data_IF_071627036038
#
_entry.id   IF_071627036038
#
_cell.length_a   1.000
_cell.length_b   1.000
_cell.length_c   1.000
_cell.angle_alpha   90.00
_cell.angle_beta   90.00
_cell.angle_gamma   90.00
#
_symmetry.space_group_name_H-M   'P 1'
#
loop_
_entity.id
_entity.type
_entity.pdbx_description
1 polymer ?
#
# COMPACT_ATOMS: atom_id res chain seq x y z
N UNK A 1 18.07 16.15 -5.92
CA UNK A 1 17.24 16.73 -4.23
C UNK A 1 16.38 15.32 -3.96
N UNK A 2 16.33 15.21 -2.76
CA UNK A 2 14.58 14.03 -2.69
C UNK A 2 13.31 14.94 -2.69
N UNK A 3 12.42 13.95 -3.04
CA UNK A 3 11.49 14.73 -3.06
C UNK A 3 10.38 13.90 -2.27
N UNK A 4 9.13 14.17 -1.99
CA UNK A 4 8.38 13.51 -0.93
C UNK A 4 6.45 13.59 -1.88
N UNK A 5 6.47 12.36 -2.28
CA UNK A 5 4.65 12.75 -2.53
C UNK A 5 3.74 11.23 -1.34
N UNK A 6 3.02 12.44 -0.76
CA UNK A 6 2.18 12.11 0.17
C UNK A 6 0.72 11.92 -0.04
N UNK A 7 0.26 10.63 -0.10
CA UNK A 7 -1.59 10.48 -0.23
C UNK A 7 -1.42 9.45 0.71
N UNK A 8 -3.52 10.02 1.04
CA UNK A 8 -4.31 9.37 2.17
C UNK A 8 -5.28 9.11 1.54
N UNK A 9 -6.30 8.55 2.60
CA UNK A 9 -7.11 7.70 1.99
C UNK A 9 -7.56 7.48 0.68
N UNK A 10 -7.11 6.51 0.63
CA UNK A 10 -7.39 5.68 -0.81
C UNK A 10 -8.42 4.49 -0.69
N UNK A 11 -8.44 4.33 0.43
CA UNK A 11 -9.93 3.26 0.92
C UNK A 11 -9.87 2.04 -0.08
N UNK A 12 -8.87 1.13 -0.64
CA UNK A 12 -8.89 -0.16 -0.94
C UNK A 12 -9.31 -1.09 -0.52
N UNK A 13 -10.64 -1.66 -0.96
CA UNK A 13 -11.39 -2.34 -0.45
C UNK A 13 -11.17 -3.86 -1.62
N UNK A 14 -12.16 -4.78 -0.95
CA UNK A 14 -12.52 -5.86 -1.93
C UNK A 14 -13.52 -5.29 -3.17
N UNK A 15 -13.24 -5.33 -4.39
CA UNK A 15 -13.93 -4.65 -5.62
C UNK A 15 -15.24 -5.75 -5.88
N UNK A 16 -16.32 -5.09 -6.19
CA UNK A 16 -17.56 -5.79 -6.66
C UNK A 16 -17.64 -5.31 -8.64
N UNK A 17 -18.70 -6.26 -9.29
CA UNK A 17 -19.47 -6.16 -10.41
C UNK A 17 -20.32 -5.79 -10.54
N UNK A 18 -21.04 -6.10 -9.38
CA UNK A 18 -22.05 -6.14 -9.07
C UNK A 18 -23.13 -4.32 -8.66
N UNK A 19 -24.00 -4.01 -8.85
CA UNK A 19 -25.01 -2.66 -8.48
C UNK A 19 -25.36 -2.73 -7.40
N UNK A 20 -24.78 -3.37 -6.33
CA UNK A 20 -25.24 -3.17 -5.65
C UNK A 20 -25.20 -2.07 -5.03
N UNK A 21 -26.76 -1.37 -5.04
CA UNK A 21 -27.12 0.38 -4.79
C UNK A 21 -26.87 0.93 -3.59
N UNK A 22 -26.29 0.41 -2.52
CA UNK A 22 -25.93 1.00 -1.39
C UNK A 22 -24.17 0.95 -1.34
N UNK A 23 -23.43 0.58 -2.14
CA UNK A 23 -22.60 0.10 -2.10
C UNK A 23 -21.42 -0.01 -3.49
N UNK A 24 -22.26 1.05 -4.34
CA UNK A 24 -21.84 1.24 -5.89
C UNK A 24 -20.82 1.90 -6.12
N UNK A 25 -20.05 2.37 -4.97
CA UNK A 25 -19.04 3.15 -5.01
C UNK A 25 -17.63 1.97 -5.05
N UNK A 26 -17.90 0.78 -4.39
CA UNK A 26 -16.99 -0.27 -4.53
C UNK A 26 -17.21 -0.92 -6.08
N UNK A 27 -17.79 -0.73 -7.33
CA UNK A 27 -17.89 -1.06 -8.17
C UNK A 27 -16.27 -0.79 -9.08
N UNK A 28 -16.02 -2.22 -9.94
CA UNK A 28 -14.42 -2.32 -10.26
C UNK A 28 -13.72 -0.85 -10.90
N UNK A 29 -15.07 -0.39 -11.74
CA UNK A 29 -14.53 0.75 -12.30
C UNK A 29 -14.27 2.28 -11.76
N UNK A 30 -14.84 2.17 -10.25
CA UNK A 30 -14.22 3.50 -9.46
C UNK A 30 -13.03 2.97 -8.52
N UNK A 31 -11.81 1.75 -9.15
CA UNK A 31 -10.97 1.41 -8.39
C UNK A 31 -9.88 2.64 -8.39
N UNK A 32 -9.15 3.52 -7.70
CA UNK A 32 -7.82 4.46 -8.06
C UNK A 32 -6.63 3.87 -8.59
N UNK A 33 -6.56 2.70 -8.53
CA UNK A 33 -5.35 2.09 -9.05
C UNK A 33 -4.98 3.05 -10.37
N UNK A 34 -5.57 2.92 -11.73
CA UNK A 34 -4.70 3.48 -12.27
C UNK A 34 -4.77 5.31 -12.60
N UNK A 35 -5.48 6.14 -11.82
CA UNK A 35 -4.88 7.28 -11.52
C UNK A 35 -3.64 7.42 -10.45
N UNK A 36 -3.74 6.11 -9.32
CA UNK A 36 -2.49 6.00 -8.92
C UNK A 36 -1.12 6.28 -9.60
N UNK A 37 -1.31 5.01 -10.56
CA UNK A 37 0.09 4.45 -11.97
C UNK A 37 0.58 5.97 -12.49
N UNK A 38 -0.36 6.57 -13.23
CA UNK A 38 -0.35 7.76 -13.69
C UNK A 38 -0.07 8.92 -12.99
N UNK A 39 -0.08 9.44 -11.52
CA UNK A 39 -0.01 10.09 -10.91
C UNK A 39 1.62 9.81 -10.60
N UNK A 40 2.00 8.86 -10.30
CA UNK A 40 3.30 8.45 -10.12
C UNK A 40 4.25 8.05 -11.39
N UNK A 41 3.98 8.17 -12.51
CA UNK A 41 4.35 8.57 -13.63
C UNK A 41 4.70 9.84 -13.88
N UNK A 42 3.99 10.55 -13.72
CA UNK A 42 3.51 12.25 -13.98
C UNK A 42 4.52 12.64 -12.65
N UNK A 43 4.63 12.26 -11.68
CA UNK A 43 5.62 12.72 -10.96
C UNK A 43 7.37 12.50 -11.25
N UNK A 44 7.63 11.18 -11.83
CA UNK A 44 8.48 10.83 -12.17
C UNK A 44 9.23 11.72 -13.43
N UNK A 45 7.83 12.01 -14.31
CA UNK A 45 8.22 13.12 -15.08
C UNK A 45 9.02 14.45 -15.06
N UNK A 46 8.51 14.95 -14.05
CA UNK A 46 8.70 16.27 -12.79
C UNK A 46 9.75 15.60 -12.54
N UNK A 47 10.78 15.16 -11.36
CA UNK A 47 11.52 14.66 -11.08
C UNK A 47 12.70 14.37 -11.48
N UNK A 48 12.50 13.93 -13.09
CA UNK A 48 13.77 13.15 -13.48
C UNK A 48 13.93 11.96 -12.59
N UNK A 49 15.50 12.26 -12.69
CA UNK A 49 16.26 11.00 -11.80
C UNK A 49 16.46 11.63 -10.56
N UNK A 50 15.59 12.30 -10.10
CA UNK A 50 15.86 12.71 -8.04
C UNK A 50 14.99 11.67 -7.36
N UNK A 51 15.55 11.41 -6.57
CA UNK A 51 14.87 10.07 -5.42
C UNK A 51 13.33 10.62 -4.96
N UNK A 52 12.50 9.31 -5.15
CA UNK A 52 10.96 10.04 -4.27
C UNK A 52 11.05 9.02 -3.04
N UNK A 53 10.23 9.72 -2.36
CA UNK A 53 9.34 9.08 -0.90
C UNK A 53 8.55 9.20 -1.25
N UNK A 54 7.66 7.63 -1.03
CA UNK A 54 6.06 8.00 -1.53
C UNK A 54 5.91 7.89 -0.25
N UNK A 55 4.97 8.41 0.81
CA UNK A 55 4.13 8.24 1.95
C UNK A 55 2.72 7.94 2.07
N UNK A 56 2.10 6.92 2.25
CA UNK A 56 0.64 6.62 2.44
C UNK A 56 0.78 6.48 3.67
N UNK A 57 -0.30 7.80 4.10
CA UNK A 57 -0.31 8.27 4.93
C UNK A 57 -1.76 7.71 5.59
N UNK A 58 -2.13 6.66 5.71
CA UNK A 58 -3.20 6.55 6.39
C UNK A 58 -4.28 6.19 5.83
N UNK A 59 -5.15 5.02 5.91
CA UNK A 59 -6.55 4.74 5.31
C UNK A 59 -6.05 3.99 4.32
N UNK A 60 -5.12 4.05 3.63
CA UNK A 60 -4.92 3.17 2.18
C UNK A 60 -6.19 1.89 2.10
N UNK A 61 -5.87 1.18 2.78
CA UNK A 61 -6.80 -0.22 3.10
C UNK A 61 -8.35 -0.05 3.94
N UNK A 62 -9.04 -0.52 3.40
CA UNK A 62 -9.87 -0.43 4.37
C UNK A 62 -10.78 -1.55 4.61
N UNK A 63 -10.62 -2.37 6.09
CA UNK A 63 -10.55 -3.41 6.61
C UNK A 63 -11.71 -3.76 7.50
N UNK A 64 -12.55 -2.61 7.80
CA UNK A 64 -14.39 -2.31 8.22
C UNK A 64 -15.26 -2.62 7.34
N UNK A 65 -15.11 -2.43 6.01
CA UNK A 65 -15.90 -2.61 4.93
C UNK A 65 -16.10 -4.36 4.75
N UNK A 66 -17.73 -4.78 4.97
CA UNK A 66 -17.52 -6.01 4.42
C UNK A 66 -17.23 -7.12 3.38
N UNK A 67 -16.89 -8.01 3.68
CA UNK A 67 -16.00 -8.50 2.32
C UNK A 67 -16.57 -9.05 1.17
N UNK A 68 -15.90 -9.26 0.03
CA UNK A 68 -17.31 -10.12 -1.44
C UNK A 68 -16.89 -11.44 -1.08
N UNK A 69 -18.19 -11.77 -1.07
CA UNK A 69 -18.20 -13.46 -0.80
C UNK A 69 -18.98 -14.05 -1.85
N UNK A 70 -18.96 -14.51 -2.92
CA UNK A 70 -19.39 -15.46 -3.83
C UNK A 70 -19.96 -14.49 -4.74
N UNK A 71 -19.33 -12.97 -4.78
CA UNK A 71 -19.48 -11.71 -5.87
C UNK A 71 -20.21 -10.54 -5.24
N UNK A 72 -20.97 -11.29 -3.14
CA UNK A 72 -22.17 -10.17 -2.95
C UNK A 72 -21.34 -9.67 -1.48
N UNK A 73 -20.94 -8.29 -1.06
CA UNK A 73 -20.95 -7.84 0.30
C UNK A 73 -21.54 -8.30 0.98
N UNK A 74 -21.15 -9.44 2.14
CA UNK A 74 -21.81 -10.21 2.75
C UNK A 74 -21.33 -9.69 4.40
N UNK A 75 -22.12 -9.30 5.21
CA UNK A 75 -21.69 -8.64 6.63
C UNK A 75 -20.82 -9.22 7.14
N UNK A 76 -20.01 -8.92 7.60
CA UNK A 76 -18.87 -9.86 8.30
C UNK A 76 -18.36 -8.57 10.00
N UNK A 77 -17.87 -9.33 10.91
CA UNK A 77 -17.13 -8.78 11.58
C UNK A 77 -15.56 -7.86 11.29
N UNK A 78 -15.09 -6.70 11.45
CA UNK A 78 -13.89 -6.53 10.91
C UNK A 78 -12.46 -7.37 11.61
N UNK A 79 -11.72 -7.83 11.24
CA UNK A 79 -10.95 -8.80 11.29
C UNK A 79 -10.54 -8.53 13.05
N UNK A 80 -10.53 -9.36 13.67
CA UNK A 80 -9.77 -9.60 15.39
C UNK A 80 -8.21 -10.10 15.32
N UNK A 81 -7.86 -10.70 14.36
CA UNK A 81 -6.51 -11.44 14.72
C UNK A 81 -5.61 -11.27 13.44
N UNK A 82 -4.17 -11.47 13.69
CA UNK A 82 -3.41 -10.91 12.25
C UNK A 82 -3.36 -11.84 11.07
N UNK A 83 -3.99 -13.26 11.47
CA UNK A 83 -4.42 -13.94 10.07
C UNK A 83 -5.93 -13.49 9.39
N UNK A 84 -6.98 -13.28 10.03
CA UNK A 84 -7.82 -13.13 9.85
C UNK A 84 -8.13 -11.36 8.65
N UNK A 85 -7.30 -10.12 9.35
CA UNK A 85 -6.52 -8.97 9.06
C UNK A 85 -5.64 -9.51 7.54
N UNK A 86 -4.54 -10.24 7.42
CA UNK A 86 -3.47 -10.79 6.08
C UNK A 86 -4.55 -11.58 5.41
N UNK A 87 -5.62 -12.50 5.54
CA UNK A 87 -6.08 -13.45 4.85
C UNK A 87 -7.20 -11.85 3.74
N UNK A 88 -8.01 -10.85 4.99
CA UNK A 88 -8.30 -9.92 3.92
C UNK A 88 -8.00 -8.94 3.50
N UNK A 89 -6.68 -8.62 3.68
CA UNK A 89 -6.08 -8.05 2.64
C UNK A 89 -5.47 -8.18 1.67
N UNK A 90 -5.20 -9.95 1.76
CA UNK A 90 -4.62 -10.70 0.37
C UNK A 90 -5.75 -10.45 -0.58
N UNK A 91 -7.11 -10.52 -0.20
CA UNK A 91 -8.48 -10.66 -1.10
C UNK A 91 -8.85 -9.11 -1.36
N UNK A 92 -8.15 -7.44 -0.88
CA UNK A 92 -7.98 -6.41 -1.01
C UNK A 92 -7.04 -6.41 -2.49
N UNK A 93 -5.73 -6.91 -2.13
CA UNK A 93 -5.09 -6.66 -3.10
C UNK A 93 -4.78 -7.72 -3.93
N UNK A 94 -5.69 -8.84 -4.48
CA UNK A 94 -6.31 -9.63 -5.63
C UNK A 94 -6.73 -8.93 -6.42
N UNK A 95 -7.46 -7.35 -6.22
CA UNK A 95 -8.24 -6.55 -7.10
C UNK A 95 -7.41 -5.85 -7.50
N UNK A 96 -6.35 -5.47 -6.45
CA UNK A 96 -5.76 -3.88 -7.02
C UNK A 96 -4.18 -4.30 -7.53
N UNK A 97 -4.31 -4.97 -8.59
CA UNK A 97 -2.63 -5.64 -9.17
C UNK A 97 -1.86 -3.92 -9.42
N UNK A 98 -3.07 -3.01 -10.14
CA UNK A 98 -2.30 -1.88 -10.11
C UNK A 98 -1.96 -1.07 -9.03
N UNK A 99 -2.11 -1.34 -7.78
CA UNK A 99 -1.33 -0.31 -6.87
C UNK A 99 -0.90 -1.42 -6.70
N UNK A 100 -0.22 -2.50 -6.51
CA UNK A 100 0.89 -3.49 -6.54
C UNK A 100 1.97 -2.74 -7.41
N UNK A 101 1.42 -2.71 -9.00
CA UNK A 101 2.72 -2.26 -9.74
C UNK A 101 3.13 -0.90 -9.65
N UNK A 102 2.09 -0.30 -9.15
CA UNK A 102 3.00 1.66 -8.98
C UNK A 102 4.08 0.96 -7.78
N UNK A 103 3.53 0.35 -6.19
CA UNK A 103 5.11 -0.07 -5.64
C UNK A 103 5.75 -0.17 -5.32
N UNK A 104 5.94 -1.44 -7.15
CA UNK A 104 6.99 -2.11 -7.57
C UNK A 104 7.87 -1.01 -8.06
N UNK A 105 6.75 -0.41 -9.14
CA UNK A 105 7.79 0.91 -10.28
C UNK A 105 8.74 1.73 -9.21
N UNK A 106 8.10 1.92 -8.08
CA UNK A 106 8.79 3.15 -7.47
C UNK A 106 10.08 2.16 -6.88
N UNK A 107 9.90 1.14 -5.74
CA UNK A 107 10.83 0.16 -5.05
C UNK A 107 11.66 -0.55 -5.79
N UNK A 108 11.43 -0.64 -7.50
CA UNK A 108 12.40 -0.85 -8.57
C UNK A 108 13.49 0.23 -9.18
N UNK A 109 12.94 1.41 -8.89
CA UNK A 109 14.06 2.73 -8.93
C UNK A 109 15.08 2.96 -8.34
N UNK A 110 14.65 2.60 -6.61
CA UNK A 110 15.39 2.23 -5.92
C UNK A 110 14.93 3.74 -4.47
N UNK A 111 13.61 3.97 -5.02
CA UNK A 111 13.06 5.17 -3.87
C UNK A 111 12.16 4.56 -3.10
N UNK A 112 11.56 4.73 -2.37
CA UNK A 112 11.23 4.03 -0.61
C UNK A 112 9.67 4.61 -1.28
N UNK A 113 9.04 3.47 0.09
CA UNK A 113 7.31 3.44 0.40
C UNK A 113 7.45 3.67 1.40
N UNK A 114 6.95 4.43 2.19
CA UNK A 114 6.44 4.50 3.73
C UNK A 114 4.84 4.67 3.63
N UNK A 115 4.23 3.66 4.99
CA UNK A 115 3.05 2.97 4.88
C UNK A 115 3.06 4.14 6.64
N UNK A 116 1.87 4.82 7.08
CA UNK A 116 1.89 5.18 8.17
C UNK A 116 0.06 4.62 8.70
N UNK A 117 0.03 4.22 9.59
CA UNK A 117 -1.13 3.50 9.91
C UNK A 117 -2.78 4.37 10.02
N UNK A 118 -3.43 4.30 9.30
CA UNK A 118 -4.58 5.52 9.54
C UNK A 118 -5.74 4.36 10.86
N UNK A 119 -7.10 4.83 11.18
CA UNK A 119 -8.04 4.41 11.34
C UNK A 119 -8.79 3.11 11.21
N UNK A 120 -9.07 3.25 9.77
CA UNK A 120 -9.50 1.83 8.39
C UNK A 120 -8.53 1.22 8.59
N UNK A 121 -6.53 0.96 8.57
CA UNK A 121 -5.85 0.11 7.86
C UNK A 121 -4.90 -0.11 9.63
N UNK A 122 -5.65 0.40 10.97
CA UNK A 122 -4.65 0.18 11.93
C UNK A 122 -3.94 -1.32 12.02
N UNK A 123 -4.53 -2.34 11.05
CA UNK A 123 -3.72 -3.30 10.93
C UNK A 123 -2.96 -3.98 10.12
N UNK A 124 -2.39 -2.55 9.91
CA UNK A 124 -0.96 -2.32 8.94
C UNK A 124 0.25 -2.32 10.11
N UNK A 125 -0.38 -2.49 11.31
CA UNK A 125 0.88 -2.44 12.25
C UNK A 125 0.89 -3.89 12.68
N UNK A 126 0.20 -4.79 12.24
CA UNK A 126 0.18 -6.11 12.61
C UNK A 126 1.65 -7.14 11.41
N UNK A 127 2.68 -7.65 12.26
CA UNK A 127 3.63 -8.69 11.27
C UNK A 127 2.92 -9.14 10.27
N UNK A 128 1.78 -9.71 10.73
CA UNK A 128 1.55 -10.82 9.14
C UNK A 128 0.54 -10.37 8.62
N UNK A 129 0.06 -9.02 8.10
CA UNK A 129 -0.30 -7.88 7.49
C UNK A 129 0.73 -7.50 6.50
N UNK A 130 1.91 -6.91 7.14
CA UNK A 130 3.15 -6.72 6.83
C UNK A 130 3.55 -7.63 5.90
N UNK A 131 4.19 -9.13 6.46
CA UNK A 131 4.52 -10.19 5.94
C UNK A 131 3.56 -10.31 4.60
N UNK A 132 2.19 -10.13 4.57
CA UNK A 132 1.33 -10.51 3.61
C UNK A 132 1.52 -9.44 2.39
N UNK A 133 1.30 -7.92 2.64
CA UNK A 133 1.76 -6.73 1.45
C UNK A 133 3.14 -7.35 1.33
N UNK A 134 4.24 -7.37 1.99
CA UNK A 134 5.52 -7.17 1.56
C UNK A 134 5.70 -8.70 0.52
N UNK A 135 4.73 -9.73 0.32
CA UNK A 135 5.11 -11.07 0.27
C UNK A 135 4.53 -10.82 -1.64
N UNK A 136 3.47 -10.64 -1.55
CA UNK A 136 3.01 -9.88 -2.76
C UNK A 136 4.01 -9.03 -3.62
N UNK A 137 4.93 -8.03 -3.08
CA UNK A 137 5.43 -6.75 -3.95
C UNK A 137 6.64 -7.16 -3.83
N UNK A 138 7.31 -8.65 -3.11
CA UNK A 138 8.48 -9.13 -3.63
C UNK A 138 8.11 -10.20 -4.66
N UNK A 139 6.86 -10.77 -4.97
CA UNK A 139 6.61 -11.54 -5.92
C UNK A 139 6.18 -10.90 -7.52
N UNK A 140 6.99 -9.51 -7.34
CA UNK A 140 6.45 -8.59 -8.50
C UNK A 140 7.78 -8.07 -8.77
N UNK A 141 8.61 -8.03 -8.04
CA UNK A 141 9.57 -7.11 -7.97
C UNK A 141 10.87 -8.53 -9.05
N UNK A 142 11.47 -7.14 -10.14
CA UNK A 142 12.40 -7.95 -11.11
C UNK A 142 13.37 -8.54 -10.56
N UNK A 143 13.56 -9.98 -10.75
CA UNK A 143 14.71 -11.24 -10.15
C UNK A 143 15.97 -10.19 -10.30
N UNK A 144 16.57 -8.70 -11.46
CA UNK A 144 17.53 -8.28 -10.48
C UNK A 144 17.08 -7.44 -9.75
N UNK A 145 16.28 -7.08 -8.92
CA UNK A 145 16.10 -6.34 -7.24
C UNK A 145 17.58 -6.73 -6.72
N UNK A 146 16.87 -7.72 -6.18
CA UNK A 146 18.04 -8.61 -4.98
C UNK A 146 19.65 -8.36 -5.49
N UNK A 147 19.82 -8.85 -6.40
CA UNK A 147 20.93 -8.46 -7.14
C UNK A 147 22.21 -7.69 -6.57
N UNK A 148 22.83 -7.03 -5.83
CA UNK A 148 23.75 -6.35 -5.27
C UNK A 148 25.00 -7.10 -5.60
N UNK A 149 26.09 -7.30 -6.43
CA UNK A 149 27.11 -7.88 -7.14
C UNK A 149 28.20 -7.20 -5.71
N UNK A 150 27.83 -6.16 -5.02
CA UNK A 150 29.03 -5.58 -3.99
C UNK A 150 28.70 -5.92 -2.68
N UNK A 151 27.93 -6.54 -2.54
CA UNK A 151 27.22 -6.43 -0.83
C UNK A 151 26.92 -7.91 -0.57
N UNK A 152 27.92 -8.30 0.20
CA UNK A 152 27.41 -9.51 1.15
C UNK A 152 26.35 -9.62 2.11
N UNK A 153 25.57 -9.07 2.09
CA UNK A 153 24.62 -8.59 2.80
C UNK A 153 22.48 -8.80 2.24
N UNK A 154 22.34 -9.82 3.09
CA UNK A 154 21.32 -10.91 2.91
C UNK A 154 20.43 -9.54 1.56
N UNK A 155 19.22 -10.42 0.88
CA UNK A 155 18.50 -9.99 0.03
C UNK A 155 17.26 -9.24 0.67
N UNK A 156 17.21 -9.75 1.94
CA UNK A 156 15.93 -8.89 2.85
C UNK A 156 16.42 -7.60 3.09
N UNK A 157 17.36 -7.41 3.30
CA UNK A 157 17.50 -5.72 4.08
C UNK A 157 17.21 -4.82 2.85
N UNK A 158 17.66 -4.80 1.81
CA UNK A 158 17.29 -3.91 0.55
C UNK A 158 15.58 -3.46 0.70
N UNK A 159 14.72 -4.75 0.66
CA UNK A 159 13.59 -4.14 0.87
C UNK A 159 13.30 -3.64 2.05
N UNK A 160 13.63 -3.89 3.03
CA UNK A 160 13.28 -3.70 4.48
C UNK A 160 13.67 -2.21 4.36
N UNK A 161 14.60 -1.63 4.28
CA UNK A 161 15.23 -0.50 3.68
C UNK A 161 14.23 0.74 3.08
N UNK A 162 14.20 -0.05 1.76
CA UNK A 162 12.74 0.91 1.10
C UNK A 162 11.60 0.69 1.20
N UNK A 163 11.13 -0.07 2.16
CA UNK A 163 9.72 -0.17 2.24
C UNK A 163 9.63 -0.32 3.63
N UNK A 164 8.56 0.37 4.59
CA UNK A 164 8.83 0.50 5.57
C UNK A 164 7.05 1.03 6.36
N UNK A 165 6.82 0.86 7.48
CA UNK A 165 6.04 1.02 8.24
C UNK A 165 5.57 1.33 9.50
N UNK A 166 5.38 2.39 9.71
CA UNK A 166 4.98 3.44 11.36
C UNK A 166 3.58 3.08 11.62
N UNK A 167 2.77 3.02 13.08
CA UNK A 167 1.83 2.61 13.53
C UNK A 167 1.18 3.88 14.04
N UNK A 168 1.99 5.10 13.54
CA UNK A 168 1.34 6.16 14.25
C UNK A 168 1.73 7.33 13.40
N UNK A 169 2.99 7.98 13.63
CA UNK A 169 3.68 8.96 12.36
C UNK A 169 4.91 8.73 11.91
N UNK A 170 5.04 9.12 10.81
CA UNK A 170 6.62 8.98 10.33
C UNK A 170 7.11 10.20 10.25
N UNK A 171 8.67 11.08 10.34
CA UNK A 171 9.28 12.22 10.19
C UNK A 171 10.31 11.71 9.01
N UNK A 172 9.96 12.84 7.85
CA UNK A 172 11.18 12.33 6.79
C UNK A 172 12.44 13.10 7.12
N UNK A 173 13.29 12.57 5.90
CA UNK A 173 14.56 13.18 6.24
C UNK A 173 14.87 14.72 6.22
N UNK A 174 14.03 15.15 6.10
CA UNK A 174 13.86 16.97 6.05
C UNK A 174 13.40 17.42 6.94
N UNK A 175 13.04 16.60 8.03
CA UNK A 175 12.17 16.98 9.46
C UNK A 175 10.37 17.35 9.43
N UNK A 176 10.11 16.78 7.76
CA UNK A 176 8.43 17.07 7.96
C UNK A 176 7.93 15.74 8.86
N UNK A 177 6.67 16.21 10.03
CA UNK A 177 6.07 15.48 10.53
C UNK A 177 4.94 15.08 9.62
N UNK A 178 4.50 13.51 9.37
CA UNK A 178 3.75 12.88 8.73
C UNK A 178 2.55 12.19 9.63
N UNK A 179 1.61 11.89 9.74
CA UNK A 179 0.33 11.48 10.99
C UNK A 179 -1.02 11.80 9.80
N UNK A 180 -1.77 10.35 9.90
CA UNK A 180 -3.08 10.69 9.52
C UNK A 180 -4.25 11.93 10.00
N UNK A 181 -3.83 11.99 11.58
CA UNK A 181 -4.75 12.83 12.31
C UNK A 181 -5.73 12.13 12.95
N UNK A 182 -5.86 11.30 12.53
CA UNK A 182 -7.07 9.91 13.45
C UNK A 182 -7.05 10.10 14.95
N UNK A 183 -5.86 10.55 15.42
CA UNK A 183 -5.75 10.57 17.12
C UNK A 183 -6.67 11.96 18.15
N UNK A 184 -7.17 12.85 17.46
CA UNK A 184 -7.42 14.24 17.72
C UNK A 184 -9.22 14.34 17.85
#
# INVERSE_FOLDING_TARGET
MRHTLILSDLHLWQLTDHDDMWMRYRHRQFAPDAQLVALVERVYAQIGSDPLELVLNGDIFDFDIPPVIAGHATPAPSPRTGEQASARLAAILDDHELFIAALVRVLSRGDRVVFVSGNHDIQLSLPEVQECLIARIRSRLPAGFFHNPDSRDCESDRLSEQLQFFPWYYQSADGVHIEHGNQY
#
